data_IF_317468298168
#
_entry.id   IF_317468298168
#
_cell.length_a   1.000
_cell.length_b   1.000
_cell.length_c   1.000
_cell.angle_alpha   90.00
_cell.angle_beta   90.00
_cell.angle_gamma   90.00
#
_symmetry.space_group_name_H-M   'P 1'
#
loop_
_entity.id
_entity.type
_entity.pdbx_description
1 polymer ?
#
# COMPACT_ATOMS: atom_id res chain seq x y z
N UNK A 1 73.49 -6.49 -33.69
CA UNK A 1 72.38 -6.01 -32.96
C UNK A 1 71.42 -6.90 -32.69
N UNK A 2 70.96 -7.17 -33.29
CA UNK A 2 69.31 -7.72 -33.28
C UNK A 2 69.15 -8.80 -31.64
N UNK A 3 70.78 -9.70 -31.86
CA UNK A 3 70.70 -10.91 -30.90
C UNK A 3 70.37 -9.80 -28.85
N UNK A 4 71.53 -9.30 -29.24
CA UNK A 4 72.13 -8.18 -27.64
C UNK A 4 70.50 -7.58 -27.90
N UNK A 5 69.01 -7.62 -28.79
CA UNK A 5 67.79 -6.65 -27.92
C UNK A 5 67.37 -8.14 -27.57
N UNK A 6 67.01 -9.45 -28.53
CA UNK A 6 66.67 -10.39 -27.75
C UNK A 6 67.25 -10.86 -26.49
N UNK A 7 68.26 -10.89 -26.49
CA UNK A 7 69.01 -11.49 -25.28
C UNK A 7 68.48 -10.64 -24.06
N UNK A 8 68.68 -9.00 -23.80
CA UNK A 8 68.39 -7.96 -23.47
C UNK A 8 66.47 -7.78 -22.86
N UNK A 9 66.04 -8.37 -23.91
CA UNK A 9 64.43 -8.44 -23.94
C UNK A 9 64.28 -9.45 -22.44
N UNK A 10 65.03 -10.81 -23.30
CA UNK A 10 64.79 -12.12 -21.81
C UNK A 10 65.25 -11.94 -20.42
N UNK A 11 66.11 -10.94 -20.80
CA UNK A 11 66.57 -11.51 -19.17
C UNK A 11 65.63 -9.96 -18.75
N UNK A 12 65.40 -8.95 -18.99
CA UNK A 12 63.79 -8.21 -18.27
C UNK A 12 62.64 -9.09 -17.85
N UNK A 13 62.17 -10.05 -19.00
CA UNK A 13 61.33 -10.72 -19.09
C UNK A 13 61.24 -11.43 -17.99
N UNK A 14 62.37 -12.34 -17.60
CA UNK A 14 62.69 -12.79 -16.61
C UNK A 14 62.83 -12.25 -15.36
N UNK A 15 63.61 -11.35 -14.73
CA UNK A 15 63.57 -10.95 -13.91
C UNK A 15 62.37 -9.89 -13.22
N UNK A 16 61.36 -9.58 -14.64
CA UNK A 16 60.52 -9.05 -14.21
C UNK A 16 59.28 -10.26 -13.58
N UNK A 17 59.20 -11.23 -13.86
CA UNK A 17 58.97 -12.81 -13.55
C UNK A 17 59.22 -13.05 -12.36
N UNK A 18 60.61 -13.20 -12.15
CA UNK A 18 61.08 -13.25 -10.58
C UNK A 18 60.82 -12.43 -9.73
N UNK A 19 60.53 -10.91 -9.93
CA UNK A 19 59.92 -9.88 -8.95
C UNK A 19 58.44 -10.27 -8.80
N UNK A 20 57.75 -10.28 -9.46
CA UNK A 20 56.58 -11.00 -9.32
C UNK A 20 55.96 -12.15 -8.64
N UNK A 21 56.62 -13.27 -9.27
CA UNK A 21 56.62 -14.78 -8.01
C UNK A 21 56.77 -14.43 -6.64
N UNK A 22 57.96 -13.50 -6.50
CA UNK A 22 58.72 -13.60 -4.99
C UNK A 22 57.58 -12.36 -4.07
N UNK A 23 56.39 -11.20 -4.89
CA UNK A 23 55.86 -10.44 -4.33
C UNK A 23 54.60 -11.31 -3.87
N UNK A 24 54.20 -12.30 -4.84
CA UNK A 24 53.33 -13.37 -4.34
C UNK A 24 53.56 -14.22 -3.21
N UNK A 25 54.58 -14.09 -2.77
CA UNK A 25 55.52 -15.21 -1.60
C UNK A 25 55.90 -16.21 -2.18
N UNK A 26 55.98 -16.68 -3.21
CA UNK A 26 55.89 -17.92 -4.02
C UNK A 26 57.83 -17.47 -4.43
N UNK A 27 58.49 -19.11 -5.06
CA UNK A 27 59.53 -19.07 -6.12
C UNK A 27 59.79 -18.93 -6.66
N UNK A 28 60.21 -18.56 -7.74
CA UNK A 28 60.57 -18.99 -9.37
C UNK A 28 61.65 -19.83 -9.76
N UNK A 29 62.13 -20.25 -8.75
CA UNK A 29 62.73 -22.21 -9.27
C UNK A 29 61.73 -23.06 -8.97
N UNK A 30 60.75 -23.09 -8.52
CA UNK A 30 60.06 -23.75 -8.15
C UNK A 30 58.22 -23.64 -8.71
N UNK A 31 58.10 -22.65 -8.96
CA UNK A 31 57.08 -22.52 -9.37
C UNK A 31 57.22 -21.73 -11.11
N UNK A 32 57.21 -22.04 -12.16
CA UNK A 32 57.36 -21.87 -13.75
C UNK A 32 56.37 -20.96 -14.02
N UNK A 33 56.00 -20.21 -15.17
CA UNK A 33 55.19 -19.38 -15.68
C UNK A 33 53.58 -20.38 -16.00
N UNK A 34 53.48 -21.23 -16.42
CA UNK A 34 52.77 -22.60 -16.71
C UNK A 34 52.13 -23.12 -15.50
N UNK A 35 52.71 -23.01 -14.06
CA UNK A 35 51.98 -23.51 -12.86
C UNK A 35 51.23 -21.68 -11.80
N UNK A 36 51.88 -20.61 -11.96
CA UNK A 36 51.29 -19.34 -11.69
C UNK A 36 50.72 -18.69 -12.82
N UNK A 37 50.79 -18.36 -13.82
CA UNK A 37 49.57 -17.51 -14.36
C UNK A 37 48.11 -18.31 -14.47
N UNK A 38 48.01 -19.76 -14.27
CA UNK A 38 46.96 -20.08 -14.60
C UNK A 38 46.05 -20.22 -13.13
N UNK A 39 46.98 -19.76 -11.91
CA UNK A 39 46.23 -19.22 -10.90
C UNK A 39 44.97 -17.79 -11.57
N UNK A 40 45.47 -16.91 -11.77
CA UNK A 40 44.72 -15.82 -12.33
C UNK A 40 43.85 -15.89 -13.12
N UNK A 41 44.54 -16.60 -14.21
CA UNK A 41 43.67 -16.68 -15.28
C UNK A 41 41.87 -17.61 -14.71
N UNK A 42 42.43 -18.67 -13.77
CA UNK A 42 40.77 -18.89 -13.01
C UNK A 42 40.20 -18.28 -12.37
N UNK A 43 41.16 -17.49 -11.42
CA UNK A 43 40.28 -16.36 -10.53
C UNK A 43 39.04 -15.58 -11.62
N UNK A 44 40.67 -14.94 -12.75
CA UNK A 44 39.96 -13.58 -13.27
C UNK A 44 38.31 -14.44 -13.78
N UNK A 45 38.44 -15.47 -14.29
CA UNK A 45 37.00 -16.22 -15.26
C UNK A 45 36.14 -16.35 -13.86
N UNK A 46 36.32 -17.01 -13.00
CA UNK A 46 35.23 -17.63 -11.41
C UNK A 46 35.08 -15.86 -10.96
N UNK A 47 35.90 -14.98 -10.92
CA UNK A 47 35.17 -13.41 -10.84
C UNK A 47 33.89 -13.04 -12.01
N UNK A 48 34.22 -13.12 -13.01
CA UNK A 48 33.34 -12.77 -14.27
C UNK A 48 31.80 -13.27 -13.68
N UNK A 49 31.98 -14.30 -13.57
CA UNK A 49 31.52 -15.57 -13.69
C UNK A 49 30.31 -15.36 -12.62
N UNK A 50 31.15 -14.95 -11.29
CA UNK A 50 30.40 -14.68 -10.15
C UNK A 50 29.55 -13.33 -10.22
N UNK A 51 30.15 -12.12 -11.11
CA UNK A 51 29.68 -10.98 -11.17
C UNK A 51 28.50 -10.89 -11.93
N UNK A 52 28.19 -11.88 -12.95
CA UNK A 52 27.13 -12.00 -13.48
C UNK A 52 25.71 -12.87 -12.98
N UNK A 53 26.56 -14.18 -11.84
CA UNK A 53 25.78 -14.79 -11.40
C UNK A 53 25.08 -13.54 -9.90
N UNK A 54 25.74 -12.55 -9.49
CA UNK A 54 25.60 -12.37 -8.56
C UNK A 54 24.61 -10.85 -8.51
N UNK A 55 24.81 -10.42 -10.51
CA UNK A 55 23.54 -9.35 -10.36
C UNK A 55 22.10 -9.78 -11.32
N UNK A 56 22.30 -11.51 -11.73
CA UNK A 56 21.01 -11.81 -11.98
C UNK A 56 20.32 -12.50 -10.64
N UNK A 57 21.16 -12.60 -9.55
CA UNK A 57 20.52 -13.03 -8.22
C UNK A 57 20.01 -11.63 -7.55
N UNK A 58 20.55 -10.59 -7.75
CA UNK A 58 19.98 -9.24 -7.39
C UNK A 58 18.48 -9.08 -8.31
N UNK A 59 18.58 -9.21 -9.37
CA UNK A 59 17.26 -8.70 -9.92
C UNK A 59 16.34 -10.03 -10.40
N UNK A 60 16.42 -11.07 -9.86
CA UNK A 60 15.59 -12.12 -9.34
C UNK A 60 15.38 -11.71 -7.95
N UNK A 61 15.88 -11.16 -7.24
CA UNK A 61 15.18 -10.90 -6.01
C UNK A 61 14.79 -10.03 -5.48
N UNK A 62 14.99 -8.94 -6.47
CA UNK A 62 13.97 -7.27 -6.76
C UNK A 62 12.82 -7.98 -7.25
N UNK A 63 12.67 -8.98 -8.40
CA UNK A 63 11.03 -9.03 -8.85
C UNK A 63 10.43 -9.94 -8.11
N UNK A 64 10.98 -10.66 -7.18
CA UNK A 64 10.52 -11.39 -6.33
C UNK A 64 9.79 -10.18 -5.07
N UNK A 65 10.59 -9.35 -4.71
CA UNK A 65 9.80 -8.66 -3.63
C UNK A 65 8.77 -7.71 -4.36
N UNK A 66 9.05 -7.05 -5.40
CA UNK A 66 8.16 -6.65 -6.32
C UNK A 66 6.81 -7.46 -6.49
N UNK A 67 6.74 -8.68 -6.27
CA UNK A 67 5.75 -9.30 -6.47
C UNK A 67 4.51 -9.78 -5.12
N UNK A 68 5.45 -9.74 -4.28
CA UNK A 68 5.53 -9.53 -3.05
C UNK A 68 4.57 -8.60 -2.52
N UNK A 69 5.10 -7.31 -2.46
CA UNK A 69 4.47 -5.90 -2.51
C UNK A 69 3.15 -5.65 -3.02
N UNK A 70 3.47 -6.32 -4.39
CA UNK A 70 1.88 -6.21 -5.32
C UNK A 70 1.01 -7.28 -4.91
N UNK A 71 0.97 -8.49 -4.56
CA UNK A 71 0.11 -8.87 -3.76
C UNK A 71 -0.52 -8.45 -2.32
N UNK A 72 0.67 -8.11 -1.56
CA UNK A 72 -0.22 -7.11 -0.41
C UNK A 72 -1.08 -5.81 -0.40
N UNK A 73 -0.89 -5.02 -1.33
CA UNK A 73 -1.24 -4.17 -1.92
C UNK A 73 -2.58 -4.51 -2.56
N UNK A 74 -2.85 -5.74 -3.32
CA UNK A 74 -3.99 -6.52 -3.84
C UNK A 74 -4.84 -6.94 -2.74
N UNK A 75 -4.02 -7.48 -1.56
CA UNK A 75 -5.07 -7.84 -0.14
C UNK A 75 -5.66 -7.05 0.49
N UNK A 76 -4.94 -5.36 0.48
CA UNK A 76 -5.14 -4.44 1.19
C UNK A 76 -6.32 -3.94 0.72
N UNK A 77 -6.13 -3.73 -0.84
CA UNK A 77 -7.46 -3.28 -1.75
C UNK A 77 -8.96 -3.93 -1.45
N UNK A 78 -8.49 -5.34 -1.91
CA UNK A 78 -9.56 -6.32 -0.96
C UNK A 78 -10.37 -6.06 0.29
N UNK A 79 -9.12 -6.07 1.01
CA UNK A 79 -10.57 -5.59 2.45
C UNK A 79 -10.83 -4.13 2.62
N UNK A 80 -10.12 -3.23 2.14
CA UNK A 80 -10.60 -1.69 1.77
C UNK A 80 -12.13 -2.14 0.89
N UNK A 81 -11.95 -2.26 0.06
CA UNK A 81 -13.47 -2.64 -0.51
C UNK A 81 -13.88 -3.15 -0.11
N UNK A 82 -14.03 -4.50 1.07
CA UNK A 82 -15.08 -4.96 1.56
C UNK A 82 -15.95 -4.47 2.63
N UNK A 83 -14.80 -3.49 2.90
CA UNK A 83 -15.34 -2.24 4.37
C UNK A 83 -15.84 -1.31 4.10
N UNK A 84 -15.50 -0.98 2.28
CA UNK A 84 -16.46 0.00 1.68
C UNK A 84 -17.76 -0.51 1.50
N UNK A 85 -18.30 -1.36 0.83
CA UNK A 85 -19.34 -1.99 0.77
C UNK A 85 -19.74 -2.59 2.34
N UNK A 86 -19.58 -2.96 3.62
CA UNK A 86 -20.20 -2.94 4.62
C UNK A 86 -21.41 -1.87 5.06
N UNK A 87 -19.48 -0.39 4.84
CA UNK A 87 -20.40 0.47 5.23
C UNK A 87 -21.22 1.33 4.35
N UNK A 88 -21.35 0.65 3.10
CA UNK A 88 -22.45 1.51 2.23
C UNK A 88 -24.04 0.31 2.67
N UNK A 89 -23.98 -0.64 2.87
CA UNK A 89 -24.72 -2.05 3.13
C UNK A 89 -25.44 -1.02 4.31
N UNK A 90 -24.67 -1.01 5.31
CA UNK A 90 -25.23 -0.70 6.92
C UNK A 90 -25.98 1.15 6.75
N UNK A 91 -25.36 1.89 5.72
CA UNK A 91 -25.64 3.12 5.56
C UNK A 91 -27.07 3.00 4.85
N UNK A 92 -27.32 2.31 4.06
CA UNK A 92 -28.81 1.67 3.39
C UNK A 92 -29.57 1.44 3.79
N UNK A 93 -29.32 0.13 4.80
CA UNK A 93 -30.37 -0.47 6.15
C UNK A 93 -30.55 1.19 7.23
N UNK A 94 -29.62 2.07 7.10
CA UNK A 94 -30.72 3.68 8.02
C UNK A 94 -31.18 4.15 6.93
N UNK A 95 -31.46 4.25 6.00
CA UNK A 95 -31.97 5.02 4.89
C UNK A 95 -33.18 4.67 4.50
N UNK A 96 -33.24 2.91 4.69
CA UNK A 96 -34.14 2.17 4.29
C UNK A 96 -35.11 2.10 5.58
N UNK A 97 -35.00 2.46 6.96
CA UNK A 97 -35.71 2.92 8.05
C UNK A 97 -36.04 4.51 7.97
N UNK A 98 -35.52 5.17 8.03
CA UNK A 98 -35.60 6.35 7.51
C UNK A 98 -36.36 7.33 6.70
N UNK A 99 -36.93 6.66 5.71
CA UNK A 99 -37.27 6.81 4.67
C UNK A 99 -38.93 6.10 4.81
N UNK A 100 -39.13 6.26 5.86
CA UNK A 100 -40.59 6.08 5.88
C UNK A 100 -41.21 7.17 4.59
N UNK A 101 -42.33 6.98 3.78
CA UNK A 101 -43.29 8.46 3.43
C UNK A 101 -43.19 9.01 4.48
N UNK A 102 -42.72 10.57 4.19
CA UNK A 102 -42.82 11.46 4.97
C UNK A 102 -44.35 12.05 5.42
N UNK A 103 -45.05 10.81 6.00
CA UNK A 103 -46.49 12.12 6.28
C UNK A 103 -47.70 11.90 5.30
N UNK A 104 -47.70 11.15 4.42
CA UNK A 104 -48.86 11.04 3.08
C UNK A 104 -49.55 11.46 4.55
N UNK A 105 -50.65 12.99 4.17
CA UNK A 105 -51.52 12.56 4.79
C UNK A 105 -52.76 12.51 4.98
N UNK A 106 -53.30 11.86 5.82
CA UNK A 106 -54.56 10.62 5.50
C UNK A 106 -55.40 11.17 6.89
N UNK A 107 -55.57 11.51 7.61
CA UNK A 107 -55.93 12.11 8.93
C UNK A 107 -56.84 13.12 8.77
N UNK A 108 -57.31 13.49 7.40
CA UNK A 108 -58.23 14.70 7.32
C UNK A 108 -58.03 16.55 7.34
N UNK A 109 -56.49 15.99 8.00
CA UNK A 109 -56.21 17.72 8.60
C UNK A 109 -55.65 18.73 7.47
N UNK A 110 -55.40 18.60 6.64
CA UNK A 110 -54.97 19.18 5.71
C UNK A 110 -56.32 19.53 5.06
N UNK A 111 -57.37 18.73 4.50
CA UNK A 111 -58.69 18.93 3.76
C UNK A 111 -59.70 19.68 5.14
N UNK A 112 -59.93 19.35 5.76
CA UNK A 112 -60.30 20.62 7.23
C UNK A 112 -59.74 22.00 7.71
N UNK A 113 -58.07 22.21 7.35
CA UNK A 113 -57.64 23.67 7.40
C UNK A 113 -57.86 23.98 6.16
N UNK A 114 -58.22 23.59 5.02
CA UNK A 114 -58.90 23.90 3.87
C UNK A 114 -60.29 24.35 3.78
N UNK A 115 -60.85 23.64 4.51
CA UNK A 115 -63.02 23.84 4.46
C UNK A 115 -62.90 25.04 5.94
N UNK A 116 -61.90 24.90 6.84
CA UNK A 116 -62.01 26.11 7.64
C UNK A 116 -61.75 27.19 7.28
N UNK A 117 -60.40 27.91 6.02
CA UNK A 117 -60.12 28.50 5.44
C UNK A 117 -61.36 29.13 4.37
N UNK A 118 -61.91 28.28 3.77
CA UNK A 118 -63.32 27.91 2.84
C UNK A 118 -64.45 28.73 3.19
N UNK A 119 -64.91 28.20 4.93
CA UNK A 119 -66.21 28.88 5.12
C UNK A 119 -65.90 30.27 6.10
N UNK A 120 -64.71 30.79 6.13
CA UNK A 120 -64.16 31.96 6.68
C UNK A 120 -63.13 32.69 6.15
N UNK A 121 -63.12 33.97 5.69
CA UNK A 121 -62.15 34.27 5.13
C UNK A 121 -61.08 34.90 6.38
N UNK A 122 -59.82 34.65 5.94
CA UNK A 122 -58.96 34.46 6.68
C UNK A 122 -58.41 36.43 7.15
N UNK A 123 -58.53 36.41 8.42
CA UNK A 123 -58.65 37.73 8.90
C UNK A 123 -57.11 38.18 10.20
N UNK A 124 -56.75 38.63 9.46
CA UNK A 124 -54.82 38.31 10.31
C UNK A 124 -54.96 39.20 11.40
N UNK A 125 -55.65 39.87 12.06
CA UNK A 125 -55.98 40.16 13.10
C UNK A 125 -56.47 39.69 14.59
N UNK A 126 -56.93 38.53 14.36
CA UNK A 126 -57.64 37.90 15.74
C UNK A 126 -56.34 36.96 16.30
N UNK A 127 -54.77 37.17 16.20
CA UNK A 127 -53.56 36.29 16.45
C UNK A 127 -53.04 36.62 17.56
N UNK A 128 -53.94 37.27 19.52
CA UNK A 128 -53.60 37.82 20.28
C UNK A 128 -53.83 36.85 21.15
N UNK A 129 -54.39 35.56 21.35
CA UNK A 129 -53.72 34.36 22.30
C UNK A 129 -52.76 33.74 21.90
N UNK A 130 -51.69 33.54 22.37
CA UNK A 130 -51.45 33.59 23.88
C UNK A 130 -51.14 32.30 24.30
N UNK A 131 -49.82 32.18 24.98
CA UNK A 131 -49.50 30.56 24.72
C UNK A 131 -49.73 30.64 26.32
N UNK A 132 -50.69 29.68 26.63
CA UNK A 132 -50.72 28.53 28.20
C UNK A 132 -51.36 27.60 27.59
N UNK A 133 -50.33 26.36 27.03
CA UNK A 133 -50.34 25.16 27.57
C UNK A 133 -51.21 24.89 28.62
N UNK A 134 -52.46 24.26 28.68
CA UNK A 134 -52.97 23.73 29.61
C UNK A 134 -53.25 22.84 30.11
N UNK A 135 -51.87 21.79 30.28
CA UNK A 135 -52.00 20.70 31.24
C UNK A 135 -51.45 21.39 32.83
N UNK A 136 -51.94 21.08 33.56
CA UNK A 136 -52.55 19.68 33.95
C UNK A 136 -53.54 19.81 35.03
N UNK A 137 -54.67 19.23 35.38
CA UNK A 137 -54.81 18.68 36.98
C UNK A 137 -55.26 17.13 36.87
N UNK A 138 -54.15 15.77 37.03
CA UNK A 138 -53.97 14.90 37.91
C UNK A 138 -54.90 14.15 38.93
N UNK A 139 -55.16 13.10 39.15
CA UNK A 139 -56.14 12.60 40.19
C UNK A 139 -57.37 12.18 39.68
N UNK A 140 -57.88 11.04 40.59
CA UNK A 140 -57.79 9.67 41.46
C UNK A 140 -58.18 8.47 40.37
N UNK A 141 -57.61 7.24 41.43
CA UNK A 141 -57.27 6.80 42.31
C UNK A 141 -55.96 5.55 42.11
N UNK A 142 -55.71 4.94 43.17
CA UNK A 142 -56.05 3.60 44.12
C UNK A 142 -57.30 3.06 43.92
N UNK A 143 -57.01 1.23 44.39
CA UNK A 143 -55.96 0.63 45.00
C UNK A 143 -56.14 -0.70 44.90
N UNK A 144 -55.00 -2.14 44.98
CA UNK A 144 -55.18 -2.91 45.95
C UNK A 144 -53.46 -3.88 45.69
N UNK A 145 -53.50 -4.42 47.31
CA UNK A 145 -52.99 -5.35 47.39
C UNK A 145 -53.87 -5.87 48.23
#
# INVERSE_FOLDING_TARGET
>A
MLLVHALLCTALVQDAYNTVVRYFGESPKTTPPSVFFPVFVRFIRSYKDAEQENEMRKKQEEVMREKLLAQEAKKQEKRNKWQQQELIAELRRRQAKDHRPVYEGKDGTIEDIITALKSVPFTARTAKRGSRFFCDPSHHDESNC
#
